data_IF_072223771543
#
_entry.id   IF_072223771543
#
_cell.length_a   1.000
_cell.length_b   1.000
_cell.length_c   1.000
_cell.angle_alpha   90.00
_cell.angle_beta   90.00
_cell.angle_gamma   90.00
#
_symmetry.space_group_name_H-M   'P 1'
#
loop_
_entity.id
_entity.type
_entity.pdbx_description
1 polymer ?
#
# COMPACT_ATOMS: atom_id res chain seq x y z
N UNK A 1 -3.55 -22.64 -15.08
CA UNK A 1 -3.18 -22.12 -13.53
C UNK A 1 -1.99 -21.20 -13.70
N UNK A 2 -1.08 -21.82 -14.84
CA UNK A 2 0.56 -20.78 -15.45
C UNK A 2 -0.06 -19.76 -15.77
N UNK A 3 -0.78 -19.09 -16.82
CA UNK A 3 -1.48 -17.57 -16.99
C UNK A 3 -1.44 -16.52 -15.72
N UNK A 4 -1.85 -17.06 -14.53
CA UNK A 4 -2.34 -16.30 -13.40
C UNK A 4 -0.64 -15.77 -12.76
N UNK A 5 0.44 -16.91 -12.21
CA UNK A 5 1.51 -17.08 -11.97
C UNK A 5 2.02 -15.62 -12.64
N UNK A 6 1.97 -15.78 -13.76
CA UNK A 6 3.02 -14.64 -14.95
C UNK A 6 2.52 -13.26 -14.51
N UNK A 7 1.01 -13.19 -14.77
CA UNK A 7 0.76 -11.87 -14.08
C UNK A 7 0.66 -11.41 -12.57
N UNK A 8 0.75 -12.10 -11.89
CA UNK A 8 1.13 -12.20 -10.33
C UNK A 8 2.49 -11.61 -9.97
N UNK A 9 3.97 -12.34 -11.20
CA UNK A 9 4.56 -11.93 -11.24
C UNK A 9 5.17 -10.97 -12.06
N UNK A 10 4.51 -10.25 -12.91
CA UNK A 10 4.47 -9.20 -13.91
C UNK A 10 4.07 -8.24 -13.50
N UNK A 11 3.50 -7.96 -12.25
CA UNK A 11 2.92 -7.00 -11.51
C UNK A 11 3.68 -6.52 -10.45
N UNK A 12 3.98 -7.46 -9.64
CA UNK A 12 4.78 -7.73 -8.38
C UNK A 12 6.52 -6.63 -9.13
N UNK A 13 6.78 -7.33 -10.63
CA UNK A 13 7.87 -6.44 -11.30
C UNK A 13 7.81 -5.34 -11.74
N UNK A 14 6.94 -4.83 -11.99
CA UNK A 14 6.17 -3.49 -12.11
C UNK A 14 5.86 -2.47 -10.80
N UNK A 15 5.47 -2.80 -10.54
CA UNK A 15 4.93 -2.12 -8.44
C UNK A 15 6.36 -2.58 -8.15
N UNK A 16 7.79 -3.13 -7.95
CA UNK A 16 9.15 -3.21 -7.88
C UNK A 16 9.89 -1.83 -8.75
N UNK A 17 9.33 -1.50 -9.34
CA UNK A 17 9.81 0.14 -10.10
C UNK A 17 9.05 1.22 -9.57
N UNK A 18 7.92 0.98 -8.83
CA UNK A 18 7.39 2.34 -8.41
C UNK A 18 8.19 3.14 -7.07
N UNK A 19 8.06 4.30 -7.20
CA UNK A 19 8.90 4.77 -6.04
C UNK A 19 8.45 4.45 -4.95
N UNK A 20 9.50 4.98 -3.59
CA UNK A 20 9.47 4.64 -2.19
C UNK A 20 7.92 5.70 -2.00
N UNK A 21 7.72 6.52 -2.33
CA UNK A 21 6.51 7.20 -2.03
C UNK A 21 5.80 6.89 -3.29
N UNK A 22 4.11 6.04 -3.11
CA UNK A 22 3.48 5.64 -4.56
C UNK A 22 3.01 6.71 -5.72
N UNK A 23 2.98 7.00 -6.98
CA UNK A 23 2.69 7.71 -7.62
C UNK A 23 1.42 8.43 -7.47
N UNK A 24 1.86 9.87 -7.28
CA UNK A 24 0.47 11.12 -7.24
C UNK A 24 0.34 11.23 -5.78
N UNK A 25 1.15 10.20 -4.76
CA UNK A 25 0.74 10.57 -3.36
C UNK A 25 1.38 11.56 -2.94
N UNK A 26 1.68 13.06 -2.11
CA UNK A 26 2.42 13.81 -1.56
C UNK A 26 3.22 13.18 -0.58
N UNK A 27 4.45 13.58 -0.26
CA UNK A 27 4.97 13.42 0.74
C UNK A 27 5.13 14.23 1.72
N UNK A 28 5.09 14.37 2.87
CA UNK A 28 4.11 15.49 4.46
C UNK A 28 5.45 16.69 4.15
N UNK A 29 4.92 17.75 3.96
CA UNK A 29 5.80 18.63 4.24
C UNK A 29 6.80 19.04 5.33
N UNK A 30 6.71 18.08 6.63
CA UNK A 30 7.38 18.13 7.39
C UNK A 30 8.61 16.88 7.23
N UNK A 31 8.81 16.60 6.47
CA UNK A 31 9.79 16.19 5.87
C UNK A 31 9.77 14.76 6.71
N UNK A 32 8.90 14.53 7.20
CA UNK A 32 9.38 13.26 8.49
C UNK A 32 7.94 12.21 8.16
N UNK A 33 7.32 12.28 7.15
CA UNK A 33 6.55 10.49 6.78
C UNK A 33 6.70 10.30 5.35
N UNK A 34 7.93 9.70 5.43
CA UNK A 34 8.30 9.11 4.24
C UNK A 34 7.39 7.55 4.14
N UNK A 35 6.61 7.79 2.82
CA UNK A 35 6.06 6.51 2.55
C UNK A 35 6.84 5.53 2.71
N UNK A 36 6.99 4.43 3.00
CA UNK A 36 7.75 2.72 2.98
C UNK A 36 7.40 2.04 2.39
N UNK A 37 7.98 1.32 0.88
CA UNK A 37 7.05 0.44 0.31
C UNK A 37 7.58 -1.35 1.09
N UNK A 38 6.45 -1.36 1.82
CA UNK A 38 6.34 -3.07 2.79
C UNK A 38 6.68 -3.73 1.30
N UNK A 39 5.93 -4.01 0.22
CA UNK A 39 5.75 -4.97 -0.96
C UNK A 39 5.80 -4.34 -2.18
N UNK A 40 6.23 -4.63 -3.27
CA UNK A 40 7.48 -5.64 -3.05
C UNK A 40 9.09 -5.70 -2.62
N UNK A 41 9.40 -6.16 -2.48
CA UNK A 41 10.69 -5.56 -1.70
C UNK A 41 11.60 -5.91 -2.59
N UNK A 42 12.86 -5.32 -2.09
CA UNK A 42 14.14 -5.59 -3.49
C UNK A 42 14.88 -6.72 -3.08
N UNK A 43 14.97 -6.87 -1.89
CA UNK A 43 16.82 -8.54 -1.44
C UNK A 43 15.80 -8.98 0.29
N UNK A 44 14.68 -8.78 0.24
CA UNK A 44 14.96 -9.32 2.13
C UNK A 44 13.91 -10.64 2.22
N UNK A 45 13.95 -11.39 1.60
CA UNK A 45 13.39 -13.27 1.82
C UNK A 45 12.02 -13.04 1.57
N UNK A 46 11.59 -13.44 2.57
CA UNK A 46 10.20 -13.88 3.00
C UNK A 46 9.80 -12.48 4.27
N UNK A 47 10.66 -11.70 4.33
CA UNK A 47 10.02 -11.19 5.75
C UNK A 47 9.67 -9.69 5.06
N UNK A 48 8.83 -9.54 4.97
CA UNK A 48 7.62 -8.61 4.49
C UNK A 48 6.80 -8.03 5.33
N UNK A 49 6.26 -6.58 5.34
CA UNK A 49 5.02 -6.46 6.11
C UNK A 49 3.52 -6.87 5.96
N UNK A 50 3.44 -7.31 6.76
CA UNK A 50 1.43 -7.97 6.07
C UNK A 50 0.73 -7.66 7.26
N UNK A 51 -0.64 -7.63 6.52
CA UNK A 51 -1.61 -6.98 6.99
C UNK A 51 -2.56 -8.25 7.72
N UNK A 52 -3.52 -8.04 9.32
CA UNK A 52 -4.14 -8.79 9.62
C UNK A 52 -5.01 -8.10 10.32
N UNK A 53 -6.57 -9.18 10.51
CA UNK A 53 -7.50 -9.19 11.49
C UNK A 53 -6.75 -8.73 13.28
N UNK A 54 -7.24 -8.12 13.70
CA UNK A 54 -7.12 -8.28 15.21
C UNK A 54 -7.70 -9.72 16.02
N UNK A 55 -6.76 -9.84 16.69
CA UNK A 55 -7.15 -11.43 17.62
C UNK A 55 -6.94 -12.26 16.39
N UNK A 56 -6.34 -12.46 15.64
CA UNK A 56 -6.05 -13.41 14.34
C UNK A 56 -4.98 -13.65 14.43
N UNK A 57 -4.69 -14.97 14.03
CA UNK A 57 -2.84 -15.36 13.84
C UNK A 57 -2.48 -16.36 12.40
N UNK A 58 -3.64 -16.38 12.46
CA UNK A 58 -3.65 -17.47 11.10
C UNK A 58 -3.92 -16.74 9.81
N UNK A 59 -5.13 -15.88 9.42
CA UNK A 59 -4.93 -14.62 8.60
C UNK A 59 -4.63 -13.69 8.19
N UNK A 60 -3.01 -13.97 7.46
CA UNK A 60 -2.54 -12.81 6.61
C UNK A 60 -2.80 -12.13 5.38
N UNK A 61 -3.04 -10.89 4.68
CA UNK A 61 -3.14 -10.48 3.91
C UNK A 61 -1.96 -9.71 3.31
N UNK A 62 -1.59 -10.36 2.26
CA UNK A 62 -0.54 -9.80 1.64
C UNK A 62 -0.66 -9.53 0.17
N UNK A 63 -0.90 -8.20 0.11
CA UNK A 63 -0.87 -7.37 -0.78
C UNK A 63 -0.14 -7.77 -1.93
N UNK A 64 0.00 -7.66 -2.78
CA UNK A 64 0.66 -7.43 -4.58
C UNK A 64 1.63 -6.59 -4.69
N UNK A 65 0.64 -5.24 -3.94
CA UNK A 65 1.88 -3.99 -3.55
C UNK A 65 1.41 -3.22 -1.93
N UNK A 66 2.37 -2.87 -1.26
CA UNK A 66 1.39 -2.24 -0.18
C UNK A 66 3.09 -1.39 0.14
N UNK A 67 2.17 0.12 0.53
CA UNK A 67 3.32 1.22 1.41
C UNK A 67 2.48 1.62 2.35
N UNK A 68 3.52 2.25 3.68
CA UNK A 68 3.09 1.97 4.69
C UNK A 68 3.53 3.93 5.20
N UNK A 69 2.61 4.05 5.50
CA UNK A 69 2.70 6.24 6.27
C UNK A 69 2.77 5.84 7.23
N UNK A 70 3.47 6.07 8.35
CA UNK A 70 3.76 5.52 9.81
C UNK A 70 3.28 7.14 10.09
N UNK A 71 2.37 7.14 11.51
CA UNK A 71 2.28 8.35 12.15
C UNK A 71 1.93 8.17 13.42
N UNK A 72 1.30 9.96 13.72
CA UNK A 72 1.33 9.74 15.50
C UNK A 72 2.22 9.64 16.38
N UNK A 73 2.20 9.39 17.94
CA UNK A 73 3.82 9.83 18.21
C UNK A 73 4.16 8.14 19.32
N UNK A 74 5.38 7.88 19.68
CA UNK A 74 5.77 6.74 20.23
C UNK A 74 4.27 6.31 21.51
N UNK A 75 3.83 6.74 22.06
CA UNK A 75 2.57 6.17 22.75
C UNK A 75 1.38 6.05 22.09
N UNK A 76 1.00 6.65 20.76
CA UNK A 76 -0.13 6.47 20.18
C UNK A 76 0.05 6.35 18.48
N UNK A 77 0.59 5.46 18.28
CA UNK A 77 1.31 4.77 16.64
C UNK A 77 0.17 4.41 15.91
N UNK A 78 0.06 5.20 14.68
CA UNK A 78 -0.77 4.52 13.51
C UNK A 78 -0.09 4.26 12.26
N UNK A 79 -0.67 3.47 11.47
CA UNK A 79 -0.24 3.22 10.24
C UNK A 79 -1.11 3.61 9.25
N UNK A 80 -1.19 4.62 7.79
CA UNK A 80 -1.73 4.67 6.83
C UNK A 80 -1.64 3.58 5.81
N UNK A 81 -2.23 2.67 4.97
CA UNK A 81 -1.99 2.66 4.19
C UNK A 81 -2.13 2.35 2.73
N UNK A 82 -1.11 2.53 1.38
CA UNK A 82 -1.77 2.51 0.28
C UNK A 82 -1.64 0.97 0.10
N UNK A 83 -2.49 0.13 -0.47
CA UNK A 83 -1.85 -1.32 -1.32
C UNK A 83 -2.33 -1.21 -2.66
N UNK A 84 -2.23 -2.64 -3.36
CA UNK A 84 -1.89 -2.43 -4.56
C UNK A 84 -2.60 -4.23 -5.05
N UNK A 85 -3.96 -4.56 -5.83
CA UNK A 85 -4.47 -5.56 -5.68
C UNK A 85 -4.28 -6.08 -6.90
N UNK A 86 -3.99 -6.89 -8.01
CA UNK A 86 -3.79 -7.45 -9.58
C UNK A 86 -5.10 -8.44 -9.40
N UNK A 87 -6.39 -8.01 -9.91
CA UNK A 87 -7.56 -8.73 -9.90
C UNK A 87 -7.61 -9.77 -11.15
N UNK A 88 -7.43 -10.83 -11.57
CA UNK A 88 -7.41 -12.24 -12.63
C UNK A 88 -8.83 -12.13 -12.97
N UNK A 89 -9.84 -12.43 -12.49
CA UNK A 89 -11.05 -12.35 -12.24
C UNK A 89 -12.07 -11.88 -11.41
N UNK A 90 -13.38 -11.44 -11.56
CA UNK A 90 -14.01 -10.93 -10.28
C UNK A 90 -14.28 -11.62 -9.39
N UNK A 91 -14.71 -12.98 -9.27
CA UNK A 91 -14.26 -13.49 -7.85
C UNK A 91 -12.93 -13.75 -7.35
N UNK A 92 -11.86 -13.40 -7.81
CA UNK A 92 -10.85 -12.76 -7.11
C UNK A 92 -10.87 -11.24 -6.77
N UNK A 93 -11.33 -10.38 -7.48
CA UNK A 93 -11.78 -8.91 -7.13
C UNK A 93 -12.36 -9.14 -5.69
N UNK A 94 -13.72 -10.09 -5.54
CA UNK A 94 -14.61 -10.14 -4.30
C UNK A 94 -13.64 -10.56 -3.12
N UNK A 95 -13.26 -11.71 -3.41
CA UNK A 95 -12.34 -11.87 -2.37
C UNK A 95 -11.29 -10.99 -1.92
N UNK A 96 -10.73 -10.61 -2.94
CA UNK A 96 -9.24 -9.72 -2.57
C UNK A 96 -10.19 -8.15 -1.32
N UNK A 97 -11.19 -7.52 -2.21
CA UNK A 97 -11.83 -6.65 -1.80
C UNK A 97 -12.65 -7.16 -0.49
N UNK A 98 -13.19 -7.98 -0.13
CA UNK A 98 -13.58 -8.69 1.10
C UNK A 98 -12.44 -7.97 2.34
N UNK A 99 -11.07 -8.26 2.30
CA UNK A 99 -9.83 -8.06 2.83
C UNK A 99 -9.78 -6.25 2.99
N UNK A 100 -10.43 -5.91 2.87
CA UNK A 100 -9.99 -4.19 2.80
C UNK A 100 -11.72 -3.50 3.09
N UNK A 101 -12.05 -4.09 4.00
CA UNK A 101 -14.16 -3.70 4.15
C UNK A 101 -13.66 -2.65 5.33
N UNK A 102 -13.32 -1.42 5.66
CA UNK A 102 -13.26 -0.81 6.74
C UNK A 102 -14.75 -0.51 7.59
N UNK A 103 -15.27 -0.78 7.60
CA UNK A 103 -16.91 -0.80 7.43
C UNK A 103 -17.58 -2.01 8.00
N UNK A 104 -16.36 -3.04 7.86
CA UNK A 104 -16.99 -4.44 9.02
C UNK A 104 -15.72 -4.80 9.68
N UNK A 105 -14.34 -4.56 9.43
CA UNK A 105 -13.18 -4.41 10.40
C UNK A 105 -12.57 -3.78 10.44
N UNK A 106 -11.61 -3.35 11.16
CA UNK A 106 -10.30 -2.97 11.45
C UNK A 106 -8.96 -3.83 11.34
N UNK A 107 -8.00 -3.09 10.22
CA UNK A 107 -6.31 -3.76 10.20
C UNK A 107 -5.42 -3.35 10.88
N UNK A 108 -4.45 -4.59 11.07
CA UNK A 108 -3.21 -4.30 12.00
C UNK A 108 -2.26 -4.65 10.82
N UNK A 109 -1.60 -3.36 10.57
CA UNK A 109 0.00 -3.52 10.47
C UNK A 109 0.90 -4.43 10.61
N UNK A 110 1.61 -5.30 10.40
CA UNK A 110 2.82 -5.87 11.39
C UNK A 110 3.94 -6.36 10.41
N UNK A 111 4.99 -4.96 11.25
CA UNK A 111 6.02 -4.91 10.16
C UNK A 111 7.56 -6.16 11.14
N UNK A 112 7.81 -7.25 10.34
CA UNK A 112 9.05 -7.83 10.82
C UNK A 112 10.06 -7.18 11.08
N UNK A 113 11.10 -7.61 12.32
CA UNK A 113 11.96 -7.03 12.72
C UNK A 113 13.59 -7.13 11.21
N UNK A 114 13.53 -7.92 10.58
CA UNK A 114 14.46 -8.07 9.31
C UNK A 114 13.67 -6.87 8.58
N UNK A 115 12.95 -6.16 8.28
CA UNK A 115 12.04 -5.51 7.51
C UNK A 115 12.92 -3.68 7.87
N UNK A 116 12.36 -3.88 9.52
CA UNK A 116 12.37 -2.50 9.91
C UNK A 116 13.92 -2.12 10.27
N UNK A 117 14.94 -2.77 9.92
CA UNK A 117 16.61 -2.99 10.25
C UNK A 117 16.58 -2.76 9.08
N UNK A 118 16.46 -2.89 7.59
CA UNK A 118 16.47 -2.80 6.64
C UNK A 118 16.72 -1.45 6.41
N UNK A 119 17.41 -1.19 5.32
CA UNK A 119 17.37 0.18 4.09
C UNK A 119 16.12 0.69 3.89
N UNK A 120 15.77 2.12 3.77
CA UNK A 120 14.90 2.61 3.24
C UNK A 120 14.83 2.09 1.86
N UNK A 121 15.84 2.58 0.95
CA UNK A 121 15.95 2.45 -0.44
C UNK A 121 17.39 2.19 -1.14
N UNK A 122 17.88 1.93 -2.41
CA UNK A 122 19.35 2.12 -2.49
C UNK A 122 19.65 3.66 -2.54
N UNK A 123 21.18 3.36 -2.05
CA UNK A 123 21.59 4.24 -2.04
C UNK A 123 21.06 5.21 -0.49
N UNK A 124 20.12 4.91 0.59
CA UNK A 124 20.06 5.25 1.69
C UNK A 124 19.81 4.22 2.96
N UNK A 125 20.87 4.57 3.28
CA UNK A 125 21.46 3.29 4.29
C UNK A 125 20.81 3.83 5.88
N UNK A 126 19.67 4.70 5.62
CA UNK A 126 18.72 4.61 7.10
C UNK A 126 18.17 3.64 7.11
N UNK A 127 17.96 2.76 8.37
CA UNK A 127 17.09 2.04 8.43
C UNK A 127 15.66 2.08 8.89
N UNK A 128 14.74 1.52 8.03
CA UNK A 128 13.58 2.10 7.98
C UNK A 128 12.52 2.35 9.43
N UNK A 129 12.91 1.58 10.61
CA UNK A 129 12.55 1.85 11.80
C UNK A 129 13.02 3.00 12.39
N UNK A 130 14.01 4.33 11.58
CA UNK A 130 14.42 5.37 11.96
C UNK A 130 13.35 6.28 11.43
N UNK A 131 13.43 6.11 10.23
CA UNK A 131 12.09 6.97 8.98
C UNK A 131 10.55 6.69 9.42
N UNK A 132 10.57 5.73 9.99
CA UNK A 132 9.05 5.49 10.68
C UNK A 132 8.64 6.89 11.09
N UNK A 133 9.90 7.31 12.46
CA UNK A 133 9.28 8.23 13.24
C UNK A 133 8.48 7.86 14.11
N UNK A 134 7.77 6.57 14.94
CA UNK A 134 7.47 6.36 15.66
C UNK A 134 7.70 5.41 16.86
N UNK A 135 9.28 5.04 16.21
CA UNK A 135 10.06 4.13 17.31
C UNK A 135 11.25 5.03 18.02
N UNK A 136 11.29 4.50 19.61
CA UNK A 136 12.30 5.73 20.02
C UNK A 136 13.88 4.65 20.12
N UNK A 137 13.45 3.37 19.97
CA UNK A 137 14.40 2.66 20.23
C UNK A 137 14.38 1.23 19.00
N UNK A 138 15.74 0.97 18.69
CA UNK A 138 15.85 0.08 17.70
C UNK A 138 15.05 -1.34 18.22
N UNK A 139 14.26 -1.75 17.27
CA UNK A 139 13.39 -2.61 17.38
C UNK A 139 13.77 -3.91 17.80
N UNK A 140 13.77 -4.68 18.49
CA UNK A 140 14.19 -6.34 19.02
C UNK A 140 13.08 -6.88 18.62
N UNK A 141 11.65 -6.94 18.29
CA UNK A 141 10.33 -7.42 18.07
C UNK A 141 9.21 -6.82 16.77
N UNK A 142 8.40 -7.66 16.35
CA UNK A 142 8.01 -7.43 15.28
C UNK A 142 7.28 -6.23 15.29
N UNK A 143 7.12 -5.04 15.06
CA UNK A 143 6.50 -3.63 15.03
C UNK A 143 4.47 -3.78 14.83
N UNK A 144 3.85 -3.74 15.71
CA UNK A 144 2.22 -4.07 15.34
C UNK A 144 1.45 -2.71 15.76
N UNK A 145 1.00 -1.74 14.28
CA UNK A 145 0.07 -1.15 14.74
C UNK A 145 -1.31 -0.90 14.35
N UNK A 146 -1.75 -0.39 14.66
CA UNK A 146 -3.84 0.01 13.81
C UNK A 146 -3.46 0.44 12.51
N UNK A 147 -3.76 -0.39 11.51
CA UNK A 147 -4.30 1.00 10.50
C UNK A 147 -5.37 1.58 10.67
N UNK A 148 -5.22 2.99 10.43
CA UNK A 148 -5.49 4.23 10.67
C UNK A 148 -6.48 4.24 9.57
N UNK A 149 -5.84 4.86 8.37
CA UNK A 149 -6.64 4.98 6.64
C UNK A 149 -6.15 3.75 5.92
N UNK A 150 -7.01 3.52 4.83
CA UNK A 150 -6.81 2.38 4.12
C UNK A 150 -7.12 2.98 2.70
N UNK A 151 -6.04 2.50 1.63
CA UNK A 151 -6.45 3.39 0.14
C UNK A 151 -5.96 2.10 -0.43
N UNK A 152 -6.91 1.49 -1.39
CA UNK A 152 -6.55 0.24 -1.65
C UNK A 152 -6.96 0.76 -4.02
N UNK A 153 -5.80 0.17 -4.73
CA UNK A 153 -5.83 0.39 -5.85
C UNK A 153 -6.24 -1.39 -6.27
N UNK A 154 -7.33 -1.19 -7.36
CA UNK A 154 -7.16 -2.78 -7.77
C UNK A 154 -7.45 -2.33 -9.02
N UNK A 155 -6.28 -3.60 -9.99
CA UNK A 155 -6.14 -3.62 -11.07
C UNK A 155 -7.07 -4.67 -12.02
N UNK A 156 -7.83 -4.24 -12.68
CA UNK A 156 -8.51 -5.80 -13.58
C UNK A 156 -8.56 -5.98 -15.15
N UNK A 157 -8.70 -6.62 -15.07
CA UNK A 157 -8.27 -7.30 -16.90
C UNK A 157 -9.47 -6.49 -17.46
N UNK A 158 -9.73 -6.02 -18.73
CA UNK A 158 -10.27 -5.34 -19.32
C UNK A 158 -11.53 -5.68 -19.41
N UNK A 159 -11.80 -7.10 -19.72
CA UNK A 159 -13.82 -6.94 -19.91
C UNK A 159 -14.09 -7.05 -18.14
N UNK A 160 -13.53 -6.57 -16.93
CA UNK A 160 -13.60 -6.69 -15.84
C UNK A 160 -13.80 -5.37 -15.81
N UNK A 161 -13.07 -4.83 -15.46
CA UNK A 161 -12.66 -2.85 -15.63
C UNK A 161 -13.86 -2.57 -16.69
N UNK A 162 -14.19 -2.93 -17.32
CA UNK A 162 -15.70 -1.94 -18.10
C UNK A 162 -17.43 -2.26 -17.62
N UNK A 163 -17.04 -4.16 -17.25
CA UNK A 163 -18.38 -4.36 -16.52
C UNK A 163 -18.24 -3.72 -15.04
N UNK A 164 -17.57 -3.58 -14.34
CA UNK A 164 -17.51 -3.05 -12.96
C UNK A 164 -17.68 -1.42 -12.93
N UNK A 165 -16.72 -0.65 -13.91
CA UNK A 165 -17.53 0.82 -14.37
C UNK A 165 -18.60 1.17 -14.58
N UNK A 166 -19.13 -0.11 -15.33
CA UNK A 166 -20.51 0.29 -15.92
C UNK A 166 -21.36 0.50 -14.89
N UNK A 167 -21.29 -0.68 -14.09
CA UNK A 167 -22.46 -1.25 -13.03
C UNK A 167 -22.10 -1.21 -11.86
N UNK A 168 -21.18 -0.65 -11.38
CA UNK A 168 -20.31 -0.61 -10.30
C UNK A 168 -20.26 0.32 -9.19
N UNK A 169 -20.26 1.41 -8.26
CA UNK A 169 -19.86 2.40 -7.42
C UNK A 169 -18.47 1.99 -6.58
N UNK A 170 -16.66 2.23 -6.98
CA UNK A 170 -16.49 2.30 -5.67
C UNK A 170 -16.72 2.38 -4.40
N UNK A 171 -16.45 1.75 -3.09
CA UNK A 171 -16.19 2.70 -2.03
C UNK A 171 -15.15 3.81 -2.00
N UNK A 172 -15.13 4.28 -1.10
CA UNK A 172 -14.45 5.96 -0.74
C UNK A 172 -12.65 5.86 -1.01
N UNK A 173 -12.28 4.01 -0.35
CA UNK A 173 -11.40 3.73 -0.39
C UNK A 173 -10.25 2.95 -1.70
N UNK A 174 -11.54 2.65 -2.41
CA UNK A 174 -11.05 2.36 -3.52
C UNK A 174 -10.84 2.99 -4.57
N UNK A 175 -10.29 2.16 -5.17
CA UNK A 175 -9.28 2.83 -7.05
C UNK A 175 -9.91 1.71 -7.75
N UNK A 176 -9.97 2.01 -8.88
CA UNK A 176 -10.04 0.54 -9.98
C UNK A 176 -9.36 1.24 -11.04
N UNK A 177 -8.48 0.40 -11.83
CA UNK A 177 -7.61 0.82 -12.95
C UNK A 177 -7.58 -0.37 -13.89
N UNK A 178 -7.49 -0.32 -15.64
CA UNK A 178 -7.09 -1.37 -16.26
C UNK A 178 -5.94 -2.35 -16.02
N UNK A 179 -6.19 -3.54 -15.78
CA UNK A 179 -4.52 -4.31 -15.71
C UNK A 179 -3.36 -3.44 -16.47
N UNK A 180 -3.52 -3.22 -17.60
CA UNK A 180 -2.37 -2.73 -18.62
C UNK A 180 -2.04 -1.42 -18.25
N UNK A 181 -2.61 -0.85 -17.52
CA UNK A 181 -2.10 0.61 -16.83
C UNK A 181 -1.28 0.34 -15.72
N UNK A 182 -1.50 -0.95 -14.82
CA UNK A 182 -0.72 -1.45 -13.83
C UNK A 182 0.49 -2.51 -14.22
N UNK A 183 0.48 -2.52 -15.04
CA UNK A 183 1.28 -3.88 -15.58
C UNK A 183 2.70 -2.63 -17.19
N UNK A 184 2.19 -1.33 -16.89
CA UNK A 184 2.40 -0.53 -17.94
C UNK A 184 4.15 -0.22 -17.69
N UNK A 185 5.12 -0.45 -18.57
CA UNK A 185 6.77 -0.51 -18.42
C UNK A 185 7.09 1.01 -17.69
N UNK A 186 5.72 2.46 -17.47
CA UNK A 186 6.49 3.37 -17.09
C UNK A 186 4.92 3.76 -16.36
N UNK A 187 4.01 2.32 -15.96
CA UNK A 187 3.10 3.30 -15.72
C UNK A 187 2.82 4.07 -13.95
N UNK A 188 3.92 4.38 -13.23
CA UNK A 188 3.99 5.29 -12.36
C UNK A 188 4.46 7.03 -12.19
N UNK A 189 4.86 6.54 -14.01
CA UNK A 189 5.03 8.00 -14.74
C UNK A 189 3.52 8.55 -15.25
N UNK A 190 2.72 7.91 -15.59
CA UNK A 190 1.79 8.17 -16.19
C UNK A 190 0.70 9.07 -15.81
N UNK A 191 0.12 10.55 -15.90
CA UNK A 191 -0.19 11.36 -15.77
C UNK A 191 -1.89 11.04 -15.04
N UNK A 192 -2.59 10.41 -16.12
CA UNK A 192 -4.09 9.80 -15.29
C UNK A 192 -3.65 8.96 -14.04
N UNK A 193 -2.91 8.01 -14.16
CA UNK A 193 -2.84 7.16 -12.93
C UNK A 193 -2.21 7.99 -11.45
N UNK A 194 -0.84 9.29 -12.15
CA UNK A 194 -0.92 10.11 -10.93
C UNK A 194 -1.95 10.62 -10.60
N UNK A 195 -2.51 11.31 -11.24
CA UNK A 195 -3.73 11.75 -10.89
C UNK A 195 -5.04 11.27 -10.24
N UNK A 196 -5.54 10.22 -10.44
CA UNK A 196 -6.32 9.34 -9.78
C UNK A 196 -5.52 8.87 -8.79
N UNK A 197 -4.56 8.54 -8.34
CA UNK A 197 -4.21 8.21 -6.96
C UNK A 197 -3.66 9.46 -5.90
N UNK A 198 -3.47 10.60 -6.51
CA UNK A 198 -3.42 11.72 -5.79
C UNK A 198 -4.68 12.09 -4.64
N UNK A 199 -5.89 11.51 -5.31
CA UNK A 199 -6.95 11.61 -4.44
C UNK A 199 -7.12 10.71 -3.40
N UNK A 200 -6.29 9.82 -3.64
CA UNK A 200 -5.72 8.66 -2.43
C UNK A 200 -5.20 9.54 -1.16
N UNK A 201 -4.73 10.45 -1.05
CA UNK A 201 -4.05 11.69 -0.06
C UNK A 201 -4.85 12.01 0.57
N UNK A 202 -4.93 11.98 1.87
CA UNK A 202 -5.64 13.00 3.15
C UNK A 202 -6.10 14.10 3.00
N UNK A 203 -4.76 15.09 2.26
CA UNK A 203 -4.89 16.40 1.99
C UNK A 203 -6.09 16.52 1.02
N UNK A 204 -6.38 15.70 -0.11
CA UNK A 204 -7.53 15.29 -1.11
C UNK A 204 -8.76 15.98 -1.03
N UNK A 205 -8.87 16.10 0.73
CA UNK A 205 -10.41 16.11 1.74
C UNK A 205 -10.39 17.67 1.94
N UNK A 206 -9.68 18.48 1.89
CA UNK A 206 -9.63 19.74 2.09
C UNK A 206 -9.09 20.49 0.66
N UNK A 207 -9.94 21.76 0.85
CA UNK A 207 -10.20 22.94 -0.17
C UNK A 207 -9.01 23.13 0.16
N UNK A 208 -8.45 23.96 1.41
CA UNK A 208 -6.78 24.13 1.64
C UNK A 208 -6.08 22.96 2.53
N UNK A 209 -4.66 22.85 1.98
CA UNK A 209 -4.05 22.34 3.15
C UNK A 209 -3.50 23.30 4.51
N UNK A 210 -3.89 22.41 5.67
CA UNK A 210 -3.34 23.18 6.83
C UNK A 210 -2.18 23.64 7.04
N UNK A 211 -2.11 24.77 6.82
CA UNK A 211 -0.75 25.73 7.19
C UNK A 211 0.36 24.59 8.18
N UNK A 212 1.41 24.61 7.62
CA UNK A 212 2.46 23.64 8.35
C UNK A 212 2.71 24.25 9.91
N UNK A 213 2.18 23.54 11.12
CA UNK A 213 2.64 24.40 12.29
C UNK A 213 3.75 23.70 12.42
#
# INVERSE_FOLDING_TARGET
MAKGKVLDKLVRDRLREWPQCPPGLQRRENGRATWLRGRPAEDLGSCHPFLKLPGSSRLRTLPDGLWLNFGGTPVDAFVDIFAVEACGSLQNLLDKRSRFAPSTHSLLAVCPVPWLLAPVAPGDSTPRWRATGVLRFEPVLPVVLPVRDMRVLYGLKQPHYEGFARHQLPHPHEYFVPMDSLVAKDGARDPALRALLARACAAANFLHAPESV
#
